data_IF_738387523166
#
_entry.id   IF_738387523166
#
_cell.length_a   1.000
_cell.length_b   1.000
_cell.length_c   1.000
_cell.angle_alpha   90.00
_cell.angle_beta   90.00
_cell.angle_gamma   90.00
#
_symmetry.space_group_name_H-M   'P 1'
#
loop_
_entity.id
_entity.type
_entity.pdbx_description
1 polymer ?
#
# COMPACT_ATOMS: atom_id res chain seq x y z
N UNK A 1 13.57 -79.40 -29.34
CA UNK A 1 13.83 -79.65 -30.54
C UNK A 1 13.58 -78.83 -31.56
N UNK A 2 14.25 -78.63 -32.52
CA UNK A 2 13.94 -77.62 -33.69
C UNK A 2 12.65 -77.64 -34.94
N UNK A 3 12.22 -76.70 -35.46
CA UNK A 3 11.66 -76.28 -37.06
C UNK A 3 11.15 -75.47 -37.08
N UNK A 4 11.43 -73.99 -37.78
CA UNK A 4 10.89 -73.68 -38.81
C UNK A 4 9.03 -72.89 -38.80
N UNK A 5 9.09 -71.39 -39.41
CA UNK A 5 9.90 -70.66 -39.73
C UNK A 5 9.45 -68.84 -39.86
N UNK A 6 9.28 -68.13 -40.73
CA UNK A 6 10.01 -68.05 -41.63
C UNK A 6 10.45 -66.51 -41.96
N UNK A 7 10.17 -65.85 -43.26
CA UNK A 7 10.27 -64.61 -43.68
C UNK A 7 9.51 -63.05 -43.02
N UNK A 8 9.90 -61.84 -42.43
CA UNK A 8 10.66 -61.62 -43.55
C UNK A 8 11.73 -60.48 -43.38
N UNK A 9 12.49 -59.50 -44.05
CA UNK A 9 13.18 -58.60 -44.18
C UNK A 9 13.27 -57.24 -44.07
N UNK A 10 12.49 -56.77 -43.30
CA UNK A 10 11.92 -55.25 -43.89
C UNK A 10 13.00 -54.20 -43.07
N UNK A 11 13.87 -53.64 -43.14
CA UNK A 11 14.30 -52.25 -42.75
C UNK A 11 13.53 -51.06 -43.21
N UNK A 12 13.49 -50.37 -42.07
CA UNK A 12 13.27 -49.06 -42.41
C UNK A 12 13.48 -48.02 -40.74
N UNK A 13 14.56 -48.31 -41.18
CA UNK A 13 15.80 -46.83 -40.07
C UNK A 13 14.74 -45.57 -40.66
N UNK A 14 14.73 -44.69 -39.51
CA UNK A 14 14.58 -43.25 -38.89
C UNK A 14 12.76 -43.43 -38.40
N UNK A 15 13.09 -44.29 -37.20
CA UNK A 15 11.77 -43.09 -36.38
C UNK A 15 12.53 -42.06 -35.85
N UNK A 16 12.02 -40.46 -36.63
CA UNK A 16 12.32 -39.26 -36.04
C UNK A 16 11.71 -39.35 -34.28
N UNK A 17 12.48 -39.42 -33.75
CA UNK A 17 12.14 -38.70 -31.99
C UNK A 17 12.00 -37.40 -32.04
N UNK A 18 10.45 -37.08 -32.38
CA UNK A 18 9.72 -36.24 -32.20
C UNK A 18 9.44 -36.06 -30.48
N UNK A 19 10.31 -35.76 -29.56
CA UNK A 19 10.29 -35.33 -28.50
C UNK A 19 9.52 -34.31 -28.49
N UNK A 20 8.48 -33.77 -28.00
CA UNK A 20 8.02 -32.57 -27.95
C UNK A 20 9.05 -31.64 -27.38
N UNK A 21 9.21 -30.27 -27.92
CA UNK A 21 9.87 -29.34 -27.46
C UNK A 21 8.77 -29.15 -26.75
N UNK A 22 9.20 -29.09 -25.06
CA UNK A 22 8.58 -28.02 -24.79
C UNK A 22 9.21 -26.34 -24.77
N UNK A 23 8.36 -25.64 -25.83
CA UNK A 23 8.72 -24.39 -26.09
C UNK A 23 8.32 -23.43 -24.77
N UNK A 24 10.21 -23.55 -24.00
CA UNK A 24 10.24 -22.68 -23.01
C UNK A 24 10.00 -21.04 -23.10
N UNK A 25 8.22 -21.02 -23.02
CA UNK A 25 7.94 -19.59 -23.50
C UNK A 25 8.82 -18.80 -22.56
N UNK A 26 9.53 -17.44 -22.96
CA UNK A 26 9.98 -16.64 -22.16
C UNK A 26 9.02 -16.07 -21.49
N UNK A 27 8.97 -16.14 -20.58
CA UNK A 27 8.48 -15.58 -19.47
C UNK A 27 8.68 -13.83 -19.04
N UNK A 28 8.56 -13.62 -19.77
CA UNK A 28 8.58 -11.86 -19.97
C UNK A 28 8.94 -11.09 -18.88
N UNK A 29 10.09 -10.86 -18.57
CA UNK A 29 10.84 -10.13 -17.32
C UNK A 29 9.45 -8.65 -17.05
N UNK A 30 8.65 -9.25 -16.05
CA UNK A 30 7.94 -8.23 -15.40
C UNK A 30 8.49 -7.00 -14.89
N UNK A 31 9.34 -5.99 -15.83
CA UNK A 31 10.09 -4.95 -14.97
C UNK A 31 9.48 -4.13 -14.69
N UNK A 32 9.87 -4.36 -13.07
CA UNK A 32 8.95 -3.65 -12.50
C UNK A 32 9.18 -2.21 -12.97
N UNK A 33 8.43 -1.20 -13.46
CA UNK A 33 8.31 0.01 -14.12
C UNK A 33 8.27 0.58 -12.67
N UNK A 34 9.57 1.02 -11.73
CA UNK A 34 9.33 2.10 -10.95
C UNK A 34 9.29 3.40 -11.09
N UNK A 35 7.82 3.96 -10.42
CA UNK A 35 7.71 5.00 -10.86
C UNK A 35 8.74 6.23 -11.32
N UNK A 36 9.32 6.70 -12.11
CA UNK A 36 10.22 7.60 -12.16
C UNK A 36 9.67 8.95 -11.69
N UNK A 37 8.70 9.57 -12.11
CA UNK A 37 8.09 10.37 -11.08
C UNK A 37 7.08 10.24 -9.85
N UNK A 38 6.99 10.68 -8.60
CA UNK A 38 5.64 10.37 -7.51
C UNK A 38 5.38 12.02 -7.49
N UNK A 39 4.33 11.70 -7.14
CA UNK A 39 3.91 12.87 -6.56
C UNK A 39 4.18 13.90 -5.36
N UNK A 40 4.40 15.24 -5.46
CA UNK A 40 4.88 15.53 -3.83
C UNK A 40 4.68 15.35 -3.03
N UNK A 41 4.52 15.51 -1.37
CA UNK A 41 4.18 15.62 -0.46
C UNK A 41 3.39 16.50 -0.29
N UNK A 42 2.29 16.77 0.76
CA UNK A 42 1.64 18.02 0.69
C UNK A 42 2.59 19.24 1.48
N UNK A 43 2.26 20.45 1.51
CA UNK A 43 3.55 21.35 2.45
C UNK A 43 3.05 20.94 3.73
N UNK A 44 4.02 20.95 4.83
CA UNK A 44 3.30 20.68 6.14
C UNK A 44 2.68 21.50 6.60
N UNK A 45 1.94 21.30 7.37
CA UNK A 45 0.83 22.33 8.33
C UNK A 45 1.90 22.79 9.54
N UNK A 46 1.97 23.95 9.64
CA UNK A 46 2.47 24.27 10.91
C UNK A 46 1.59 25.39 11.92
N UNK A 47 0.53 25.66 11.30
CA UNK A 47 -0.27 26.54 12.07
C UNK A 47 -0.51 26.00 13.62
N UNK A 48 -1.07 26.96 14.52
CA UNK A 48 -1.18 26.82 15.72
C UNK A 48 -2.44 25.95 15.74
N UNK A 49 -3.86 26.18 15.24
CA UNK A 49 -4.78 25.06 14.95
C UNK A 49 -4.89 24.54 13.69
N UNK A 50 -4.78 23.35 13.03
CA UNK A 50 -5.27 23.10 11.92
C UNK A 50 -6.37 23.06 11.60
N UNK A 51 -6.88 23.58 9.97
CA UNK A 51 -8.28 23.39 9.27
C UNK A 51 -8.44 22.29 8.97
N UNK A 52 -9.81 21.78 8.97
CA UNK A 52 -10.08 20.61 8.17
C UNK A 52 -10.42 20.25 7.21
N UNK A 53 -9.61 21.20 6.31
CA UNK A 53 -9.48 20.88 5.05
C UNK A 53 -7.48 20.27 4.96
N UNK A 54 -6.87 21.06 5.87
CA UNK A 54 -5.81 20.52 5.68
C UNK A 54 -5.31 19.03 6.39
N UNK A 55 -6.17 19.08 7.47
CA UNK A 55 -6.03 17.64 8.31
C UNK A 55 -6.61 16.57 7.17
N UNK A 56 -7.65 16.90 5.85
CA UNK A 56 -8.23 16.19 5.06
C UNK A 56 -6.99 15.74 4.17
N UNK A 57 -6.49 16.73 3.84
CA UNK A 57 -5.45 16.60 2.91
C UNK A 57 -3.73 15.99 3.46
N UNK A 58 -3.73 16.36 4.57
CA UNK A 58 -2.62 15.25 5.00
C UNK A 58 -3.41 13.72 5.60
N UNK A 59 -4.30 13.36 6.01
CA UNK A 59 -4.87 12.20 6.38
C UNK A 59 -5.16 11.30 4.61
N UNK A 60 -5.27 12.17 4.01
CA UNK A 60 -5.07 11.51 2.33
C UNK A 60 -3.94 11.57 1.64
N UNK A 61 -3.01 12.02 2.02
CA UNK A 61 -1.46 12.19 1.53
C UNK A 61 -1.03 11.00 2.50
N UNK A 62 -1.33 10.62 3.58
CA UNK A 62 -0.62 9.27 4.21
C UNK A 62 -1.19 8.13 3.66
N UNK A 63 -2.38 7.72 3.06
CA UNK A 63 -2.39 6.31 2.19
C UNK A 63 -2.19 6.66 0.68
N UNK A 64 -1.83 7.52 -0.07
CA UNK A 64 -1.80 7.78 -1.30
C UNK A 64 -0.41 7.30 -2.07
N UNK A 65 -0.72 6.10 -2.59
CA UNK A 65 0.43 5.77 -3.16
C UNK A 65 1.22 6.27 -4.44
N UNK A 66 1.00 7.39 -4.75
CA UNK A 66 1.29 8.41 -5.94
C UNK A 66 2.77 9.23 -5.41
N UNK A 67 2.40 9.14 -3.52
CA UNK A 67 3.28 10.19 -3.32
C UNK A 67 4.68 8.63 -2.80
N UNK A 68 6.14 8.99 -2.41
CA UNK A 68 6.68 8.33 -1.92
C UNK A 68 6.90 7.69 -1.06
N UNK A 69 7.01 6.41 -0.50
CA UNK A 69 6.97 5.46 0.29
C UNK A 69 7.54 6.48 1.83
N UNK A 70 8.48 6.87 1.45
CA UNK A 70 10.01 7.89 2.54
C UNK A 70 9.31 9.22 2.75
N UNK A 71 8.44 9.75 1.88
CA UNK A 71 7.45 10.56 1.85
C UNK A 71 6.47 10.99 2.57
N UNK A 72 5.72 9.86 2.41
CA UNK A 72 4.68 9.48 3.20
C UNK A 72 4.76 8.94 4.91
N UNK A 73 6.22 8.48 5.18
CA UNK A 73 6.65 8.04 6.11
C UNK A 73 6.79 8.99 6.88
N UNK A 74 7.17 10.54 6.51
CA UNK A 74 7.16 11.34 7.31
C UNK A 74 5.70 12.69 7.92
N UNK A 75 4.49 11.83 7.33
CA UNK A 75 3.18 12.53 7.54
C UNK A 75 2.46 11.87 8.89
N UNK A 76 3.45 10.56 9.32
CA UNK A 76 2.68 10.44 10.35
C UNK A 76 4.25 10.82 11.85
N UNK A 77 3.16 10.85 12.98
CA UNK A 77 4.11 11.07 14.15
C UNK A 77 5.66 10.14 14.74
N UNK A 78 6.63 11.32 15.11
CA UNK A 78 7.61 10.50 15.20
C UNK A 78 8.98 10.33 14.47
N UNK A 79 10.06 10.18 14.36
CA UNK A 79 11.17 9.77 13.24
C UNK A 79 10.58 8.86 12.08
N UNK A 80 10.80 9.99 10.94
CA UNK A 80 10.09 9.00 9.30
C UNK A 80 10.82 7.40 9.32
N UNK A 81 11.91 7.55 9.63
CA UNK A 81 12.78 6.46 9.71
C UNK A 81 12.13 4.87 10.12
N UNK A 82 11.67 5.22 11.27
CA UNK A 82 10.83 4.50 11.98
C UNK A 82 9.12 3.85 11.05
N UNK A 83 8.94 5.39 10.73
CA UNK A 83 7.24 5.09 10.02
C UNK A 83 7.53 4.53 8.76
N UNK A 84 8.88 4.57 7.88
CA UNK A 84 8.77 3.57 6.21
C UNK A 84 7.94 2.78 6.48
N UNK A 85 8.16 1.26 7.18
CA UNK A 85 7.02 -0.05 7.02
C UNK A 85 5.81 0.37 7.30
N UNK A 86 5.28 1.00 8.47
CA UNK A 86 3.99 1.74 8.29
C UNK A 86 3.14 2.72 7.16
N UNK A 87 4.10 3.35 6.70
CA UNK A 87 3.70 4.05 5.12
C UNK A 87 3.59 2.74 4.32
N UNK A 88 4.36 2.18 4.18
CA UNK A 88 4.44 0.92 3.18
C UNK A 88 2.73 0.52 3.65
N UNK A 89 2.10 0.04 4.69
CA UNK A 89 1.33 -1.20 5.05
C UNK A 89 -0.05 -0.15 4.74
N UNK A 90 -0.18 0.96 5.63
CA UNK A 90 -1.03 1.85 5.56
C UNK A 90 -1.93 2.33 4.43
N UNK A 91 -0.84 2.21 3.40
CA UNK A 91 -1.51 2.76 1.91
C UNK A 91 -2.09 1.58 1.26
N UNK A 92 -1.59 0.07 1.81
CA UNK A 92 -1.52 -1.24 0.89
C UNK A 92 -3.68 -1.36 1.52
N UNK A 93 -4.17 -0.48 2.15
CA UNK A 93 -5.59 -1.09 2.58
C UNK A 93 -6.33 -1.05 1.25
N UNK A 94 -6.97 -2.44 0.48
CA UNK A 94 -7.83 -2.72 -0.19
C UNK A 94 -9.00 -1.91 -0.75
N UNK A 95 -9.37 -1.52 0.26
CA UNK A 95 -10.31 -0.20 0.22
C UNK A 95 -10.43 0.73 0.80
N UNK A 96 -9.68 1.89 0.33
CA UNK A 96 -8.78 3.13 1.01
C UNK A 96 -10.06 4.04 1.39
N UNK A 97 -10.32 4.14 2.68
CA UNK A 97 -11.51 4.90 3.05
C UNK A 97 -11.37 6.29 2.62
N UNK A 98 -12.35 7.50 1.80
CA UNK A 98 -11.97 8.62 1.86
C UNK A 98 -12.52 9.39 2.54
N UNK A 99 -12.16 10.40 3.49
CA UNK A 99 -12.59 11.14 4.84
C UNK A 99 -12.24 12.11 4.98
N UNK A 100 -13.47 13.55 4.98
CA UNK A 100 -13.42 14.65 5.01
C UNK A 100 -13.77 14.85 6.79
N UNK A 101 -12.71 16.29 6.96
CA UNK A 101 -12.87 16.09 8.14
C UNK A 101 -13.71 17.32 8.15
N UNK A 102 -14.82 17.99 9.09
CA UNK A 102 -15.63 19.33 8.76
C UNK A 102 -15.57 19.68 9.90
N UNK A 103 -14.94 19.49 10.96
CA UNK A 103 -14.87 20.38 12.35
C UNK A 103 -13.51 20.00 12.76
N UNK A 104 -12.92 20.57 13.57
CA UNK A 104 -11.86 20.60 14.40
C UNK A 104 -11.40 20.91 15.86
N UNK A 105 -11.51 20.68 16.82
CA UNK A 105 -10.98 21.05 18.22
C UNK A 105 -9.95 20.82 18.60
N UNK A 106 -9.12 21.75 19.64
CA UNK A 106 -8.04 21.52 20.28
C UNK A 106 -8.29 20.83 21.55
N UNK A 107 -7.38 19.85 21.51
CA UNK A 107 -7.28 19.04 22.86
C UNK A 107 -6.24 19.68 23.72
N UNK A 108 -5.35 19.98 23.10
CA UNK A 108 -3.96 20.59 23.76
C UNK A 108 -3.08 21.50 22.80
N UNK A 109 -1.87 22.51 23.38
CA UNK A 109 -1.08 22.89 22.74
C UNK A 109 -0.34 21.94 21.42
N UNK A 110 -0.33 20.55 21.66
CA UNK A 110 -0.09 20.04 20.25
C UNK A 110 -0.89 18.83 20.01
N UNK A 111 -2.11 18.61 20.40
CA UNK A 111 -2.96 17.75 19.70
C UNK A 111 -4.53 18.60 19.36
N UNK A 112 -4.78 17.74 18.76
CA UNK A 112 -6.08 18.55 18.53
C UNK A 112 -7.14 16.51 17.73
N UNK A 113 -8.22 16.65 18.18
CA UNK A 113 -9.61 16.09 17.22
C UNK A 113 -10.10 16.68 16.11
N UNK A 114 -10.33 15.81 15.21
CA UNK A 114 -10.78 16.00 13.36
C UNK A 114 -12.31 15.05 13.71
N UNK A 115 -13.53 15.64 13.73
CA UNK A 115 -14.84 15.05 12.69
C UNK A 115 -15.05 15.54 11.49
N UNK A 116 -15.53 13.94 10.99
CA UNK A 116 -15.99 14.30 9.73
C UNK A 116 -16.99 13.20 8.95
N UNK A 117 -16.49 13.15 8.18
CA UNK A 117 -17.30 12.06 6.91
C UNK A 117 -16.91 11.26 6.12
N UNK A 118 -16.66 9.76 6.69
CA UNK A 118 -16.09 8.88 5.74
C UNK A 118 -17.03 8.31 4.81
N UNK A 119 -16.25 7.99 3.89
CA UNK A 119 -17.02 7.12 2.17
C UNK A 119 -16.25 6.17 1.90
N UNK A 120 -16.58 5.04 1.93
CA UNK A 120 -15.93 4.04 1.29
C UNK A 120 -16.70 3.36 -0.25
N UNK A 121 -16.46 2.83 -1.50
CA UNK A 121 -17.12 2.57 -2.44
C UNK A 121 -18.15 3.43 -2.95
N UNK A 122 -19.64 3.14 -2.78
CA UNK A 122 -20.60 3.36 -3.34
C UNK A 122 -21.43 3.22 -1.97
N UNK A 123 -20.80 3.75 -0.53
CA UNK A 123 -21.95 3.55 0.51
C UNK A 123 -21.86 5.03 0.63
N UNK A 124 -23.25 5.32 1.47
CA UNK A 124 -23.50 6.73 1.80
C UNK A 124 -22.83 6.75 2.85
N UNK A 125 -22.56 8.31 3.34
CA UNK A 125 -21.40 8.71 4.01
C UNK A 125 -21.81 8.20 5.45
N UNK A 126 -20.47 8.12 5.97
CA UNK A 126 -21.05 7.47 8.03
C UNK A 126 -19.97 8.88 8.69
N UNK A 127 -20.27 9.16 10.07
CA UNK A 127 -19.51 9.73 10.49
C UNK A 127 -18.32 9.25 10.99
N UNK A 128 -17.24 9.96 10.77
CA UNK A 128 -15.69 9.79 11.53
C UNK A 128 -15.18 10.83 12.57
N UNK A 129 -14.88 10.29 13.20
CA UNK A 129 -14.22 10.18 14.65
C UNK A 129 -14.48 10.61 15.55
N UNK A 130 -13.80 10.99 16.88
CA UNK A 130 -12.91 11.93 16.98
C UNK A 130 -11.30 11.00 16.78
N UNK A 131 -11.13 11.53 15.38
CA UNK A 131 -9.47 11.09 14.92
C UNK A 131 -8.80 12.58 15.60
N UNK A 132 -7.54 11.65 16.35
CA UNK A 132 -6.71 12.58 17.02
C UNK A 132 -5.10 13.24 15.89
N UNK A 133 -5.10 14.17 16.15
CA UNK A 133 -3.92 14.37 15.27
C UNK A 133 -2.44 15.20 16.55
N UNK A 134 -1.65 15.13 16.06
CA UNK A 134 -0.37 15.36 16.84
C UNK A 134 0.41 16.29 16.20
N UNK A 135 1.19 17.40 17.01
CA UNK A 135 2.24 18.30 16.18
C UNK A 135 3.96 17.61 16.74
N UNK A 136 4.54 17.35 15.75
CA UNK A 136 5.52 17.08 16.04
C UNK A 136 6.75 17.35 14.80
N UNK A 137 7.74 18.03 15.90
CA UNK A 137 8.82 18.94 15.28
C UNK A 137 8.39 20.06 14.35
N UNK A 138 7.22 21.00 14.67
CA UNK A 138 6.62 22.36 14.75
C UNK A 138 5.54 21.63 13.61
N UNK A 139 5.10 20.17 13.10
CA UNK A 139 4.59 20.48 12.17
C UNK A 139 3.19 19.15 12.63
N UNK A 140 1.68 19.11 12.01
CA UNK A 140 0.87 18.40 12.25
C UNK A 140 1.09 17.01 11.30
N UNK A 141 0.80 15.97 12.04
CA UNK A 141 0.87 14.66 11.78
C UNK A 141 0.13 13.58 12.41
N UNK A 142 -0.10 12.93 11.74
CA UNK A 142 -1.01 11.23 11.80
C UNK A 142 -0.32 10.54 12.49
N UNK A 143 -1.14 10.52 13.61
CA UNK A 143 -0.63 9.52 15.04
C UNK A 143 -0.46 7.95 14.51
N UNK A 144 0.76 7.53 15.25
CA UNK A 144 1.26 6.47 14.50
C UNK A 144 0.61 5.53 15.18
N UNK A 145 0.12 5.35 16.29
CA UNK A 145 -0.63 4.42 17.09
C UNK A 145 -1.98 4.64 16.39
N UNK A 146 -2.87 5.24 16.33
CA UNK A 146 -4.29 5.30 15.02
C UNK A 146 -3.63 4.37 14.26
N UNK A 147 -2.73 4.65 13.31
CA UNK A 147 -2.42 4.10 12.24
C UNK A 147 -1.88 2.96 12.60
N UNK A 148 -1.63 2.66 13.51
CA UNK A 148 -1.11 1.27 13.75
C UNK A 148 -2.20 0.04 14.18
N UNK A 149 -3.05 1.12 14.91
CA UNK A 149 -4.25 0.60 14.86
C UNK A 149 -5.53 -0.16 14.03
N UNK A 150 -5.58 0.68 13.12
CA UNK A 150 -5.85 0.26 11.39
C UNK A 150 -5.18 -0.72 11.01
N UNK A 151 -4.20 -0.73 10.75
CA UNK A 151 -3.16 -1.69 9.75
C UNK A 151 -2.81 -3.08 11.15
N UNK A 152 -2.97 -2.94 11.73
CA UNK A 152 -2.94 -4.53 12.94
C UNK A 152 -4.39 -5.21 12.64
N UNK A 153 -5.58 -4.58 12.19
CA UNK A 153 -7.08 -4.76 11.73
C UNK A 153 -6.93 -5.56 10.52
N UNK A 154 -5.83 -5.47 10.09
CA UNK A 154 -5.80 -6.32 8.72
C UNK A 154 -3.99 -7.54 8.46
N UNK A 155 -3.71 -7.79 9.91
CA UNK A 155 -2.91 -8.89 9.99
C UNK A 155 -1.46 -8.36 9.56
N UNK A 156 -0.98 -6.94 9.25
CA UNK A 156 0.07 -6.47 9.48
C UNK A 156 0.54 -5.54 10.99
N UNK A 157 0.98 -6.45 11.74
CA UNK A 157 1.27 -5.89 12.61
C UNK A 157 2.66 -5.91 12.88
N UNK A 158 3.73 -6.70 12.04
CA UNK A 158 5.37 -5.96 12.04
C UNK A 158 5.19 -4.10 11.37
N UNK A 159 4.34 -4.39 10.99
CA UNK A 159 4.50 -2.51 10.23
C UNK A 159 4.84 -1.64 11.33
N UNK A 160 4.44 -2.07 12.62
CA UNK A 160 4.34 -0.96 13.61
C UNK A 160 5.34 -1.13 14.68
N UNK A 161 6.08 -2.45 14.23
CA UNK A 161 7.57 -2.81 15.33
C UNK A 161 8.72 -1.77 14.31
#
# INVERSE_FOLDING_TARGET
MKLVGLSAVAVVLLACACSPVEVDEPKSPVASVRPTQFAPPPPPITDDVPTAAQLTSLFAASVDYSIREEDRARLFDGPAENNVRLARAWGAQPDPQHIEFTTVASTGPDSVEAMGVGMVRSMEGYPVGPIPFVRYDDQWRVPRDVACGFVGAFDDHEACK
#
